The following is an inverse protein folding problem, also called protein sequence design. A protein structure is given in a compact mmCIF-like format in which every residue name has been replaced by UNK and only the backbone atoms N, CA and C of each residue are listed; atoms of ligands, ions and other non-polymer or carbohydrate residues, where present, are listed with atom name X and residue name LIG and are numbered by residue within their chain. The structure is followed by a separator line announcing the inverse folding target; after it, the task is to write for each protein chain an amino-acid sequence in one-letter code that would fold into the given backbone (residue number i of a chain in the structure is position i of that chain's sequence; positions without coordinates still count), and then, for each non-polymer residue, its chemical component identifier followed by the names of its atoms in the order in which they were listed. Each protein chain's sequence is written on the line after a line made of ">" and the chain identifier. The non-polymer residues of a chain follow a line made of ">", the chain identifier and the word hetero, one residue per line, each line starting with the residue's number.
data_IF_431672933309
#
_entry.id   IF_431672933309
#
_cell.length_a   1.000
_cell.length_b   1.000
_cell.length_c   1.000
_cell.angle_alpha   90.00
_cell.angle_beta   90.00
_cell.angle_gamma   90.00
#
_symmetry.space_group_name_H-M   'P 1'
#
loop_
_entity.id
_entity.type
_entity.pdbx_description
1 polymer ?
#
# COMPACT_ATOMS: atom_id res chain seq x y z
N UNK A 1 -17.11 -20.35 6.88
CA UNK A 1 -17.13 -20.27 8.55
C UNK A 1 -17.70 -22.17 8.44
N UNK A 2 -18.03 -22.63 7.92
CA UNK A 2 -18.22 -23.98 7.88
C UNK A 2 -16.93 -24.86 7.94
N UNK A 3 -16.56 -25.21 7.03
CA UNK A 3 -14.92 -25.44 7.21
C UNK A 3 -14.14 -24.86 8.17
N UNK A 4 -14.10 -23.62 8.77
CA UNK A 4 -13.23 -23.30 10.02
C UNK A 4 -13.80 -23.47 11.49
N UNK A 5 -15.24 -23.98 11.43
CA UNK A 5 -15.91 -24.36 12.35
C UNK A 5 -15.48 -25.90 12.58
N UNK A 6 -15.02 -26.41 11.96
CA UNK A 6 -13.99 -28.15 12.37
C UNK A 6 -12.83 -27.42 13.43
N UNK A 7 -12.46 -28.46 14.37
CA UNK A 7 -11.98 -28.60 15.32
C UNK A 7 -10.32 -28.40 14.71
N UNK A 8 -9.56 -27.86 15.00
CA UNK A 8 -8.14 -27.64 14.02
C UNK A 8 -8.02 -27.37 12.65
N UNK A 9 -8.83 -26.63 12.10
CA UNK A 9 -9.10 -26.21 10.63
C UNK A 9 -8.49 -25.00 10.67
N UNK A 10 -7.03 -24.89 9.95
CA UNK A 10 -6.33 -23.54 9.82
C UNK A 10 -6.82 -22.96 8.19
N UNK A 11 -6.85 -21.52 8.28
CA UNK A 11 -7.52 -20.92 7.40
C UNK A 11 -6.97 -21.53 5.36
N UNK A 12 -5.67 -21.92 5.57
CA UNK A 12 -4.89 -22.77 4.52
C UNK A 12 -5.84 -23.95 4.27
N UNK A 13 -6.21 -24.55 5.38
CA UNK A 13 -7.06 -25.93 5.15
C UNK A 13 -8.09 -25.69 3.94
N UNK A 14 -8.88 -24.40 5.13
CA UNK A 14 -10.59 -24.10 4.33
C UNK A 14 -10.30 -23.82 3.32
N UNK A 15 -9.19 -23.01 2.98
CA UNK A 15 -9.19 -22.27 1.41
C UNK A 15 -8.85 -23.87 0.46
N UNK A 16 -7.94 -24.69 0.73
CA UNK A 16 -7.88 -25.62 -0.46
C UNK A 16 -9.19 -26.58 -0.24
N UNK A 17 -10.02 -26.92 1.24
CA UNK A 17 -11.09 -27.48 0.62
C UNK A 17 -11.87 -26.95 0.07
N UNK A 18 -12.06 -25.56 -0.15
CA UNK A 18 -13.44 -24.82 -0.90
C UNK A 18 -12.69 -24.92 -2.49
N UNK A 19 -11.14 -24.55 -3.05
CA UNK A 19 -11.17 -24.73 -4.07
C UNK A 19 -11.20 -26.12 -4.47
N UNK A 20 -10.77 -27.08 -3.88
CA UNK A 20 -11.62 -28.80 -3.94
C UNK A 20 -13.06 -28.51 -4.78
N UNK A 21 -13.64 -28.20 -3.96
CA UNK A 21 -15.21 -28.31 -3.82
C UNK A 21 -15.85 -27.42 -4.80
N UNK A 22 -15.18 -26.45 -5.21
CA UNK A 22 -15.52 -25.20 -6.47
C UNK A 22 -14.73 -24.96 -7.43
N UNK A 23 -14.61 -24.95 -8.42
CA UNK A 23 -13.64 -24.67 -9.41
C UNK A 23 -13.35 -23.27 -9.91
N UNK A 24 -15.29 -22.59 -9.36
CA UNK A 24 -15.25 -21.27 -9.48
C UNK A 24 -15.04 -20.54 -8.45
N UNK A 25 -14.33 -20.80 -7.39
CA UNK A 25 -13.84 -20.00 -6.38
C UNK A 25 -12.48 -19.16 -6.70
N UNK A 26 -12.74 -17.98 -7.15
CA UNK A 26 -11.97 -16.71 -6.93
C UNK A 26 -11.68 -16.08 -5.94
N UNK A 27 -10.31 -16.12 -4.99
CA UNK A 27 -9.76 -15.12 -3.83
C UNK A 27 -9.72 -13.34 -4.33
N UNK A 28 -9.84 -13.17 -5.89
CA UNK A 28 -9.00 -12.39 -6.43
C UNK A 28 -9.80 -11.01 -6.19
N UNK A 29 -9.15 -9.87 -5.93
CA UNK A 29 -9.44 -8.66 -6.74
C UNK A 29 -11.09 -8.07 -5.69
N UNK A 30 -11.06 -8.31 -4.40
CA UNK A 30 -12.56 -7.89 -3.84
C UNK A 30 -12.15 -7.30 -2.30
N UNK A 31 -13.03 -6.81 -1.71
CA UNK A 31 -12.96 -5.75 -0.85
C UNK A 31 -13.91 -6.20 0.25
N UNK A 32 -13.97 -6.30 1.59
CA UNK A 32 -15.11 -6.62 2.30
C UNK A 32 -15.98 -6.05 2.48
N UNK A 33 -16.19 -4.06 1.95
CA UNK A 33 -17.21 -3.40 1.73
C UNK A 33 -17.13 -3.23 0.05
N UNK A 34 -18.48 -3.58 -0.07
CA UNK A 34 -19.23 -3.83 -1.28
C UNK A 34 -19.58 -2.56 -1.71
N UNK A 35 -19.67 -1.40 -1.30
CA UNK A 35 -20.19 -0.04 -1.53
C UNK A 35 -19.49 0.61 -1.75
N UNK A 36 -17.43 1.05 -1.18
CA UNK A 36 -16.73 1.88 -1.15
C UNK A 36 -16.20 1.15 -2.51
N UNK A 37 -15.75 2.60 -2.95
CA UNK A 37 -14.79 2.30 -3.91
C UNK A 37 -13.90 3.18 -3.35
N UNK A 38 -12.50 2.15 -3.32
CA UNK A 38 -11.08 2.62 -2.94
C UNK A 38 -10.38 3.39 -4.17
N UNK A 39 -10.83 3.17 -5.22
CA UNK A 39 -9.99 4.16 -6.17
C UNK A 39 -11.28 4.77 -7.31
N UNK A 40 -12.04 5.28 -7.48
CA UNK A 40 -13.17 6.53 -8.05
C UNK A 40 -13.26 7.08 -7.33
N UNK A 41 -12.80 8.45 -7.57
CA UNK A 41 -13.00 9.67 -6.87
C UNK A 41 -11.96 9.87 -6.05
N UNK A 42 -11.01 9.35 -5.71
CA UNK A 42 -9.73 9.64 -5.47
C UNK A 42 -7.98 9.46 -5.90
N UNK A 43 -8.52 10.32 -7.06
CA UNK A 43 -7.70 10.91 -8.10
C UNK A 43 -6.48 11.41 -7.71
N UNK A 44 -6.69 12.39 -6.47
CA UNK A 44 -6.42 13.64 -5.95
C UNK A 44 -4.96 13.18 -4.91
N UNK A 45 -5.39 11.27 -4.56
CA UNK A 45 -4.62 11.09 -3.26
C UNK A 45 -3.63 9.57 -4.51
N UNK A 46 -3.93 9.00 -5.05
CA UNK A 46 -3.96 8.07 -5.91
C UNK A 46 -2.91 8.22 -6.66
N UNK A 47 -3.10 9.49 -7.46
CA UNK A 47 -1.95 9.82 -8.89
C UNK A 47 -0.33 10.36 -7.63
N UNK A 48 -0.39 11.37 -6.84
CA UNK A 48 0.66 11.65 -5.91
C UNK A 48 1.10 10.45 -5.01
N UNK A 49 0.59 9.23 -4.67
CA UNK A 49 1.19 7.69 -3.87
C UNK A 49 1.82 7.71 -5.26
N UNK A 50 1.44 7.56 -6.67
CA UNK A 50 2.53 6.42 -7.40
C UNK A 50 3.03 7.29 -7.88
N UNK A 51 3.58 8.73 -8.29
CA UNK A 51 4.60 9.26 -8.26
C UNK A 51 5.16 9.48 -7.30
N UNK A 52 4.82 9.33 -6.31
CA UNK A 52 6.21 9.35 -5.01
C UNK A 52 6.94 8.14 -4.62
N UNK A 53 6.26 7.14 -5.27
CA UNK A 53 6.60 5.78 -5.28
C UNK A 53 7.98 5.97 -6.46
N UNK A 54 7.33 5.90 -7.55
CA UNK A 54 8.52 5.75 -8.28
C UNK A 54 9.25 6.81 -8.53
N UNK A 55 9.08 8.17 -8.13
CA UNK A 55 10.52 9.11 -7.84
C UNK A 55 11.38 8.34 -6.63
N UNK A 56 11.04 7.83 -5.48
CA UNK A 56 11.62 7.31 -4.49
C UNK A 56 12.59 6.16 -5.47
N UNK A 57 11.56 4.98 -5.77
CA UNK A 57 12.33 4.21 -6.59
C UNK A 57 13.38 4.43 -7.61
N UNK A 58 13.34 5.36 -8.31
CA UNK A 58 14.21 6.27 -9.71
C UNK A 58 15.68 6.53 -8.46
N UNK A 59 15.64 7.63 -7.63
CA UNK A 59 15.78 7.83 -6.67
C UNK A 59 17.14 6.81 -6.05
N UNK A 60 16.94 5.76 -5.21
CA UNK A 60 17.01 5.09 -4.68
C UNK A 60 17.49 3.80 -4.69
N UNK A 61 17.14 2.80 -5.80
CA UNK A 61 17.17 1.54 -6.20
C UNK A 61 18.30 1.68 -6.73
N UNK A 62 19.19 2.54 -7.80
CA UNK A 62 20.28 2.39 -8.04
C UNK A 62 21.43 2.16 -6.89
N UNK A 63 21.20 3.59 -6.21
CA UNK A 63 22.86 3.15 -5.30
C UNK A 63 22.43 2.30 -4.16
N UNK A 64 21.37 1.57 -3.86
CA UNK A 64 20.98 0.18 -3.42
C UNK A 64 21.34 -0.86 -3.73
N UNK A 65 21.19 -0.96 -5.33
CA UNK A 65 22.10 -1.97 -5.55
C UNK A 65 23.22 -1.93 -5.34
N UNK A 66 23.56 -0.48 -5.39
CA UNK A 66 25.41 -0.88 -5.54
C UNK A 66 26.09 -0.82 -4.20
N UNK A 67 25.44 -0.21 -3.04
CA UNK A 67 25.90 -0.41 -1.81
C UNK A 67 24.48 -0.38 -0.77
N UNK A 68 24.30 -1.51 -0.06
CA UNK A 68 22.98 -1.64 0.63
C UNK A 68 23.27 -1.07 1.63
N UNK A 69 24.49 -0.37 2.01
CA UNK A 69 24.66 0.34 3.32
C UNK A 69 23.60 1.76 3.31
N UNK A 70 22.83 2.08 1.93
CA UNK A 70 22.11 3.16 1.78
C UNK A 70 20.87 2.97 2.36
N UNK A 71 20.29 1.72 2.54
CA UNK A 71 19.23 1.61 3.60
C UNK A 71 19.35 2.03 4.68
N UNK A 72 20.38 2.23 5.56
CA UNK A 72 20.78 2.79 6.65
C UNK A 72 20.70 3.94 6.72
N UNK A 73 20.83 4.89 5.55
CA UNK A 73 21.11 6.59 6.20
C UNK A 73 19.49 6.88 6.25
N UNK A 74 19.96 8.02 6.99
CA UNK A 74 18.70 8.79 7.09
C UNK A 74 17.74 9.45 6.08
N UNK A 75 18.71 9.62 4.79
CA UNK A 75 17.96 10.33 3.82
C UNK A 75 16.81 9.23 3.37
N UNK A 76 17.74 8.09 3.15
CA UNK A 76 16.61 6.97 2.68
C UNK A 76 15.33 6.53 3.53
N UNK A 77 15.80 6.34 4.86
CA UNK A 77 14.64 6.34 5.70
C UNK A 77 13.56 6.63 6.01
N UNK A 78 13.92 8.23 5.72
CA UNK A 78 12.88 9.61 5.70
C UNK A 78 12.05 9.48 4.65
N UNK A 79 12.71 9.55 3.46
CA UNK A 79 12.40 9.35 2.35
C UNK A 79 11.01 7.85 1.95
N UNK A 80 11.41 6.72 2.76
CA UNK A 80 10.63 5.37 2.74
C UNK A 80 9.71 5.69 3.48
N UNK A 81 9.88 6.33 4.42
CA UNK A 81 8.86 6.39 5.80
C UNK A 81 7.88 7.21 5.27
N UNK A 82 7.99 8.69 4.39
CA UNK A 82 6.73 8.89 3.34
C UNK A 82 6.14 8.77 2.76
N UNK A 83 7.01 7.40 1.98
CA UNK A 83 6.55 6.44 0.78
C UNK A 83 5.75 5.65 1.05
N UNK A 84 5.95 5.25 2.39
CA UNK A 84 4.94 4.22 2.77
C UNK A 84 3.99 4.63 3.47
N UNK A 85 3.68 6.12 4.49
CA UNK A 85 2.94 6.41 5.16
C UNK A 85 1.83 7.22 4.02
N UNK A 86 2.14 7.44 3.19
CA UNK A 86 1.16 7.81 1.63
C UNK A 86 0.54 6.63 1.37
N UNK A 87 1.08 5.76 1.49
CA UNK A 87 0.40 4.39 0.80
C UNK A 87 -1.34 3.93 1.46
N UNK A 88 -1.33 4.31 3.03
CA UNK A 88 -2.20 3.77 3.57
C UNK A 88 -3.28 3.77 3.09
N UNK A 89 -4.32 3.23 3.21
CA UNK A 89 -5.69 2.95 2.90
C UNK A 89 -6.75 4.02 3.49
N UNK A 90 -6.48 4.28 5.23
CA UNK A 90 -6.89 5.32 5.80
C UNK A 90 -7.43 6.70 4.92
N UNK A 91 -6.55 7.06 4.16
CA UNK A 91 -6.82 8.30 3.57
C UNK A 91 -8.00 8.24 2.41
N UNK A 92 -8.42 7.07 2.01
CA UNK A 92 -9.85 7.12 1.32
C UNK A 92 -10.54 6.08 1.87
N UNK A 93 -10.58 5.64 3.16
CA UNK A 93 -11.72 4.99 3.94
C UNK A 93 -12.29 5.88 4.75
N UNK A 94 -11.87 7.26 5.08
CA UNK A 94 -12.71 8.02 5.48
C UNK A 94 -12.73 9.34 5.12
N UNK A 95 -12.83 9.47 3.78
CA UNK A 95 -13.84 10.16 2.94
C UNK A 95 -12.71 11.61 2.78
N UNK A 96 -13.18 12.38 2.03
CA UNK A 96 -12.60 12.93 1.61
C UNK A 96 -12.28 14.35 2.53
N UNK A 97 -11.58 15.69 2.37
CA UNK A 97 -11.14 16.62 3.15
C UNK A 97 -9.73 16.26 4.10
N UNK A 98 -10.15 16.72 5.18
CA UNK A 98 -8.92 16.64 6.62
C UNK A 98 -8.22 14.87 6.02
N UNK A 99 -8.23 14.28 5.63
CA UNK A 99 -7.91 13.35 5.33
C UNK A 99 -7.12 13.02 4.08
N UNK A 100 -7.71 13.82 3.04
CA UNK A 100 -7.11 13.45 1.76
C UNK A 100 -6.35 15.06 1.26
N UNK A 101 -6.49 16.07 2.37
CA UNK A 101 -5.33 17.08 2.77
C UNK A 101 -3.74 16.40 3.69
N UNK A 102 -4.13 15.50 4.31
CA UNK A 102 -3.02 15.27 5.45
C UNK A 102 -2.32 14.25 4.23
N UNK A 103 -3.04 13.78 3.31
CA UNK A 103 -2.24 12.68 2.19
C UNK A 103 -1.59 13.79 1.10
N UNK A 104 -1.89 14.59 0.68
CA UNK A 104 -1.31 15.93 0.12
C UNK A 104 -0.24 16.51 0.83
N UNK A 105 -0.21 16.49 2.03
CA UNK A 105 1.03 17.73 2.86
C UNK A 105 2.21 16.14 2.96
N UNK A 106 1.64 15.04 3.82
CA UNK A 106 2.84 13.82 3.55
C UNK A 106 3.48 13.34 2.21
N UNK A 107 2.55 13.75 0.81
CA UNK A 107 2.97 13.97 -0.07
C UNK A 107 4.17 15.11 -0.54
N UNK A 108 3.80 16.08 -0.55
CA UNK A 108 4.76 17.47 -0.15
C UNK A 108 5.74 17.11 0.30
N UNK A 109 5.66 16.63 1.90
CA UNK A 109 6.72 16.31 2.65
C UNK A 109 7.71 15.26 1.89
N UNK A 110 7.33 13.88 1.56
CA UNK A 110 8.16 13.40 0.70
C UNK A 110 9.04 13.27 -0.32
N UNK A 111 8.10 14.66 -1.31
CA UNK A 111 8.94 14.55 -2.14
C UNK A 111 10.44 15.82 -1.87
N UNK A 112 10.06 16.41 -1.00
CA UNK A 112 10.84 17.30 -0.47
C UNK A 112 12.07 16.77 0.29
N UNK A 113 11.74 15.79 1.52
CA UNK A 113 12.85 13.94 1.37
C UNK A 113 13.80 13.67 0.14
N UNK A 114 13.18 13.07 -0.56
CA UNK A 114 13.77 12.55 -2.01
C UNK A 114 14.19 13.70 -2.63
N UNK A 115 14.03 15.19 -2.61
CA UNK A 115 14.77 16.15 -3.62
C UNK A 115 16.10 16.60 -2.52
N UNK A 116 16.09 16.64 -1.40
CA UNK A 116 17.52 17.24 -0.24
C UNK A 116 18.23 15.52 -0.25
N UNK A 117 18.09 14.32 -0.60
CA UNK A 117 18.77 13.51 -0.30
C UNK A 117 20.04 13.27 -1.69
N UNK A 118 20.38 14.14 -2.08
CA UNK A 118 21.39 14.43 -2.60
C UNK A 118 22.72 14.37 -2.07
#
# INVERSE_FOLDING_TARGET
>A
WQYMAQENCTVEVAIAAIQESNPNFHMEGASWTNHISWVQGYDNVLNPMNQLSAQFHAKFDPPLQQQPATARTQSYRQALLYTLALQTSCFRYWGHGMWTDYARHIYNQGKAAIARSA
#
